data_IF_375738851918
#
_entry.id   IF_375738851918
#
_cell.length_a   1.000
_cell.length_b   1.000
_cell.length_c   1.000
_cell.angle_alpha   90.00
_cell.angle_beta   90.00
_cell.angle_gamma   90.00
#
_symmetry.space_group_name_H-M   'P 1'
#
loop_
_entity.id
_entity.type
_entity.pdbx_description
1 polymer ?
#
# COMPACT_ATOMS: atom_id res chain seq x y z
N UNK A 1 -12.08 -13.94 -4.95
CA UNK A 1 -11.18 -13.17 -4.05
C UNK A 1 -11.29 -12.50 -2.86
N UNK A 2 -10.71 -13.13 -1.56
CA UNK A 2 -10.67 -12.70 0.08
C UNK A 2 -10.48 -11.27 0.12
N UNK A 3 -11.26 -10.72 0.54
CA UNK A 3 -11.00 -9.01 1.18
C UNK A 3 -11.46 -9.29 2.48
N UNK A 4 -10.08 -8.71 3.48
CA UNK A 4 -10.56 -8.69 5.06
C UNK A 4 -10.26 -7.27 5.23
N UNK A 5 -10.54 -7.27 6.58
CA UNK A 5 -10.47 -5.65 7.25
C UNK A 5 -10.77 -5.84 8.67
N UNK A 6 -9.52 -5.81 9.58
CA UNK A 6 -9.68 -5.87 11.00
C UNK A 6 -9.70 -4.33 11.36
N UNK A 7 -11.78 -4.73 11.91
CA UNK A 7 -12.32 -3.63 12.39
C UNK A 7 -12.95 -3.70 13.74
N UNK A 8 -12.92 -4.03 14.68
CA UNK A 8 -13.51 -4.74 16.11
C UNK A 8 -15.06 -3.94 16.49
N UNK A 9 -14.69 -2.91 16.51
CA UNK A 9 -15.46 -1.67 17.40
C UNK A 9 -16.16 -1.44 16.11
N UNK A 10 -16.33 -2.08 15.00
CA UNK A 10 -16.89 -1.56 13.99
C UNK A 10 -18.38 -2.09 13.70
N UNK A 11 -19.49 -1.61 13.32
CA UNK A 11 -20.58 -2.55 13.64
C UNK A 11 -21.16 -3.24 12.31
N UNK A 12 -20.56 -2.80 10.93
CA UNK A 12 -20.97 -3.28 9.43
C UNK A 12 -20.00 -2.75 9.00
N UNK A 13 -19.49 -3.15 7.70
CA UNK A 13 -18.64 -3.23 6.86
C UNK A 13 -19.01 -3.63 5.18
N UNK A 14 -18.56 -2.84 4.18
CA UNK A 14 -19.13 -3.09 3.36
C UNK A 14 -17.80 -2.75 2.62
N UNK A 15 -17.40 -3.58 1.47
CA UNK A 15 -16.88 -3.28 0.24
C UNK A 15 -17.47 -3.07 -0.67
N UNK A 16 -16.66 -1.66 -1.68
CA UNK A 16 -17.06 -1.40 -2.54
C UNK A 16 -16.17 -1.27 -3.78
N UNK A 17 -16.08 -2.56 -4.50
CA UNK A 17 -15.16 -2.28 -5.91
C UNK A 17 -16.08 -2.57 -7.16
N UNK A 18 -15.53 -1.64 -7.57
CA UNK A 18 -15.66 -1.08 -8.87
C UNK A 18 -17.59 -0.31 -9.08
N UNK A 19 -17.15 0.10 -8.17
CA UNK A 19 -18.73 0.87 -7.80
C UNK A 19 -20.18 -0.28 -7.63
N UNK A 20 -19.66 -1.35 -6.88
CA UNK A 20 -20.50 -2.67 -6.48
C UNK A 20 -20.24 -2.47 -4.81
N UNK A 21 -21.38 -2.92 -4.49
CA UNK A 21 -21.35 -2.87 -2.48
C UNK A 21 -21.60 -4.27 -2.57
N UNK A 22 -20.29 -4.81 -1.88
CA UNK A 22 -20.34 -6.49 -1.33
C UNK A 22 -20.49 -6.10 0.21
N UNK A 23 -21.18 -6.77 0.98
CA UNK A 23 -21.55 -6.80 2.20
C UNK A 23 -20.39 -7.70 3.03
N UNK A 24 -20.05 -7.52 3.81
CA UNK A 24 -18.51 -8.45 4.42
C UNK A 24 -19.06 -8.78 5.58
N UNK A 25 -18.97 -9.90 6.13
CA UNK A 25 -19.20 -10.49 7.36
C UNK A 25 -18.34 -10.72 8.26
N UNK A 26 -19.05 -9.74 9.57
CA UNK A 26 -18.20 -9.75 10.89
C UNK A 26 -17.95 -11.14 11.25
N UNK A 27 -16.50 -11.49 11.66
CA UNK A 27 -15.92 -12.88 12.41
C UNK A 27 -15.89 -12.60 13.79
N UNK A 28 -15.47 -13.48 14.83
CA UNK A 28 -15.54 -13.71 16.26
C UNK A 28 -14.35 -12.50 17.02
N UNK A 29 -13.29 -12.38 15.54
CA UNK A 29 -12.60 -11.79 16.29
C UNK A 29 -12.15 -10.37 16.02
N UNK A 30 -13.22 -9.57 15.34
CA UNK A 30 -13.54 -8.41 14.97
C UNK A 30 -13.39 -8.36 13.42
N UNK A 31 -12.26 -9.06 12.67
CA UNK A 31 -12.29 -9.21 11.40
C UNK A 31 -13.68 -9.29 10.73
N UNK A 32 -13.69 -8.51 9.51
CA UNK A 32 -14.51 -8.40 8.46
C UNK A 32 -14.23 -9.23 7.17
N UNK A 33 -14.73 -10.09 6.67
CA UNK A 33 -14.75 -11.17 5.53
C UNK A 33 -15.43 -11.26 4.53
N UNK A 34 -15.54 -11.01 2.97
CA UNK A 34 -16.23 -11.36 1.88
C UNK A 34 -14.94 -11.75 0.89
N UNK A 35 -15.69 -12.72 0.28
CA UNK A 35 -15.18 -13.34 -1.44
C UNK A 35 -16.30 -12.94 -2.26
N UNK A 36 -15.36 -12.47 -3.20
CA UNK A 36 -15.48 -11.74 -4.48
C UNK A 36 -15.16 -12.85 -5.66
N UNK A 37 -16.11 -13.44 -5.81
CA UNK A 37 -15.94 -14.22 -7.78
C UNK A 37 -15.69 -13.59 -8.75
N UNK A 38 -15.61 -14.24 -9.30
CA UNK A 38 -15.01 -14.10 -11.26
C UNK A 38 -14.87 -12.42 -11.62
N UNK A 39 -13.93 -11.94 -10.81
CA UNK A 39 -13.33 -10.77 -11.09
C UNK A 39 -11.99 -10.57 -12.61
N UNK A 40 -12.52 -9.86 -13.74
CA UNK A 40 -11.95 -10.06 -14.95
C UNK A 40 -10.48 -9.58 -14.66
N UNK A 41 -9.67 -10.09 -15.16
CA UNK A 41 -8.63 -9.48 -15.57
C UNK A 41 -8.28 -7.96 -15.31
N UNK A 42 -7.25 -7.14 -14.96
CA UNK A 42 -7.24 -5.78 -15.10
C UNK A 42 -7.09 -5.47 -13.34
N UNK A 43 -6.81 -4.02 -13.49
CA UNK A 43 -6.40 -3.54 -12.25
C UNK A 43 -8.21 -2.84 -11.72
N UNK A 44 -8.30 -3.49 -10.29
CA UNK A 44 -9.92 -2.80 -9.70
C UNK A 44 -9.89 -1.81 -8.87
N UNK A 45 -10.46 -1.37 -8.74
CA UNK A 45 -10.89 -0.12 -7.81
C UNK A 45 -11.66 -0.55 -6.63
N UNK A 46 -11.17 -0.34 -5.68
CA UNK A 46 -12.05 -0.65 -4.61
C UNK A 46 -11.81 0.24 -3.02
N UNK A 47 -12.04 0.49 -2.16
CA UNK A 47 -12.44 1.03 -0.73
C UNK A 47 -13.49 0.18 0.36
N UNK A 48 -13.39 0.48 1.49
CA UNK A 48 -14.10 -0.15 2.64
C UNK A 48 -15.14 0.99 2.90
N UNK A 49 -16.32 1.00 2.82
CA UNK A 49 -17.24 1.68 3.82
C UNK A 49 -17.69 1.10 5.04
N UNK A 50 -17.25 1.82 6.11
CA UNK A 50 -17.48 1.22 7.42
C UNK A 50 -18.41 2.07 8.04
N UNK A 51 -19.30 1.51 9.26
CA UNK A 51 -20.83 1.59 9.86
C UNK A 51 -20.73 1.68 11.26
N UNK A 52 -21.02 2.71 11.87
CA UNK A 52 -21.34 2.24 13.05
C UNK A 52 -22.26 3.49 13.70
N UNK A 53 -23.54 2.48 14.49
CA UNK A 53 -24.60 3.03 15.00
C UNK A 53 -24.50 3.57 16.62
N UNK A 54 -24.83 5.16 16.34
CA UNK A 54 -24.80 5.40 17.46
C UNK A 54 -26.21 5.53 18.45
N UNK A 55 -26.47 6.09 19.28
CA UNK A 55 -27.45 6.20 19.98
C UNK A 55 -28.72 6.39 18.87
N UNK A 56 -28.26 7.43 18.52
CA UNK A 56 -29.02 8.46 17.55
C UNK A 56 -29.40 8.30 16.02
N UNK A 57 -28.08 8.12 15.51
CA UNK A 57 -27.92 8.12 14.19
C UNK A 57 -26.71 7.20 14.18
N UNK A 58 -26.37 6.39 12.94
CA UNK A 58 -25.43 5.91 12.09
C UNK A 58 -24.56 6.81 11.47
N UNK A 59 -23.30 6.65 11.48
CA UNK A 59 -22.40 7.23 10.68
C UNK A 59 -21.84 6.40 9.88
N UNK A 60 -21.55 6.70 8.53
CA UNK A 60 -20.67 5.57 7.61
C UNK A 60 -19.76 6.66 7.19
N UNK A 61 -18.77 6.11 7.08
CA UNK A 61 -17.39 6.68 6.11
C UNK A 61 -16.85 5.88 5.08
N UNK A 62 -16.56 6.23 3.99
CA UNK A 62 -15.34 5.42 3.25
C UNK A 62 -13.93 5.63 3.78
N UNK A 63 -13.32 4.74 3.82
CA UNK A 63 -11.88 4.44 4.27
C UNK A 63 -11.29 3.77 2.89
N UNK A 64 -9.82 3.67 2.37
CA UNK A 64 -9.08 2.89 2.49
C UNK A 64 -8.51 2.06 2.69
N UNK A 65 -8.18 0.81 2.31
CA UNK A 65 -7.64 -0.31 2.71
C UNK A 65 -6.72 0.23 3.42
N UNK A 66 -6.45 -0.15 4.85
CA UNK A 66 -4.81 0.13 6.02
C UNK A 66 -3.52 -0.91 5.41
N UNK A 67 -3.93 -2.07 4.25
CA UNK A 67 -3.23 -2.91 3.71
C UNK A 67 -3.11 -2.90 1.82
N UNK A 68 -3.48 -1.71 1.62
CA UNK A 68 -3.52 -1.18 0.21
C UNK A 68 -2.27 -1.25 -0.17
N UNK A 69 -1.64 -2.18 -1.12
CA UNK A 69 0.09 -1.83 -1.51
C UNK A 69 -0.07 -0.62 -2.79
N UNK A 70 -1.20 -0.60 -3.53
CA UNK A 70 -1.31 0.79 -4.52
C UNK A 70 -2.94 1.33 -3.89
N UNK A 71 -2.16 3.02 -3.99
CA UNK A 71 -3.62 3.41 -4.15
C UNK A 71 -3.43 4.73 -4.35
N UNK A 72 -4.70 5.74 -4.45
CA UNK A 72 -4.77 6.81 -5.12
C UNK A 72 -5.18 7.63 -4.18
N UNK A 73 -4.31 8.80 -3.91
CA UNK A 73 -4.79 9.48 -2.59
C UNK A 73 -5.99 10.39 -3.01
N UNK A 74 -5.97 11.61 -3.95
CA UNK A 74 -6.85 12.21 -4.23
C UNK A 74 -8.24 11.38 -4.89
N UNK A 75 -8.46 10.30 -5.07
CA UNK A 75 -9.16 9.61 -5.34
C UNK A 75 -9.56 8.87 -4.25
N UNK A 76 -8.92 8.36 -2.91
CA UNK A 76 -9.10 7.71 -1.83
C UNK A 76 -9.43 6.54 -1.81
N UNK A 77 -8.98 5.55 -2.82
CA UNK A 77 -9.26 3.99 -3.62
C UNK A 77 -7.80 3.77 -3.54
N UNK A 78 -7.92 2.40 -2.53
CA UNK A 78 -6.91 1.45 -3.57
C UNK A 78 -7.19 0.84 -4.63
N UNK A 79 -6.15 -0.16 -4.68
CA UNK A 79 -6.25 -1.15 -6.08
C UNK A 79 -5.40 -2.62 -5.86
N UNK A 80 -6.58 -3.35 -6.40
CA UNK A 80 -5.98 -4.53 -6.69
C UNK A 80 -5.77 -5.38 -8.03
N UNK A 81 -4.83 -5.66 -8.94
CA UNK A 81 -4.49 -6.11 -9.83
C UNK A 81 -4.95 -7.90 -10.13
N UNK A 82 -5.95 -8.21 -10.91
CA UNK A 82 -5.88 -9.23 -11.17
C UNK A 82 -5.58 -9.62 -12.04
N UNK A 83 -4.97 -11.20 -12.31
CA UNK A 83 -4.55 -11.93 -13.56
C UNK A 83 -4.52 -13.08 -13.66
N UNK A 84 -5.04 -14.16 -14.45
CA UNK A 84 -5.73 -15.47 -14.10
C UNK A 84 -6.54 -15.71 -13.30
N UNK A 85 -7.51 -14.82 -12.63
CA UNK A 85 -8.34 -15.32 -11.30
C UNK A 85 -7.56 -14.57 -9.96
N UNK A 86 -6.39 -14.47 -9.99
CA UNK A 86 -5.47 -14.46 -9.01
C UNK A 86 -5.32 -12.96 -8.87
N UNK A 87 -4.90 -12.58 -7.42
CA UNK A 87 -4.27 -11.03 -7.10
C UNK A 87 -2.89 -11.35 -7.81
N UNK A 88 -2.72 -10.43 -8.69
CA UNK A 88 -1.45 -9.99 -9.10
C UNK A 88 -0.65 -9.24 -8.57
N UNK A 89 0.74 -9.29 -8.04
CA UNK A 89 1.79 -8.17 -8.25
C UNK A 89 2.87 -8.50 -8.36
N UNK A 90 3.59 -7.40 -9.09
CA UNK A 90 4.48 -7.90 -9.95
C UNK A 90 5.99 -8.58 -9.10
N UNK A 91 6.77 -9.78 -9.74
CA UNK A 91 7.58 -9.91 -9.23
C UNK A 91 8.94 -9.08 -9.54
N UNK A 92 9.22 -8.44 -8.86
CA UNK A 92 10.66 -7.84 -8.46
C UNK A 92 12.07 -8.83 -8.31
N UNK A 93 12.57 -8.98 -9.89
CA UNK A 93 14.23 -10.17 -9.53
C UNK A 93 14.76 -8.92 -9.00
N UNK A 94 14.91 -9.52 -7.30
CA UNK A 94 16.25 -9.04 -6.75
C UNK A 94 17.51 -8.66 -7.40
N UNK A 95 18.39 -8.53 -7.64
CA UNK A 95 19.84 -8.46 -7.76
C UNK A 95 21.01 -7.86 -6.86
N UNK A 96 22.10 -9.21 -5.82
CA UNK A 96 22.66 -8.14 -5.20
C UNK A 96 22.44 -8.37 -4.06
N UNK A 97 21.61 -9.44 -3.44
CA UNK A 97 21.13 -9.59 -1.88
C UNK A 97 22.02 -10.55 -1.41
N UNK A 98 22.89 -11.06 -1.91
CA UNK A 98 24.10 -11.45 -1.10
C UNK A 98 25.44 -10.90 -0.88
N UNK A 99 25.02 -9.21 -1.26
CA UNK A 99 26.40 -8.43 -1.04
C UNK A 99 26.22 -8.34 0.58
N UNK A 100 27.06 -8.01 1.27
CA UNK A 100 27.02 -8.38 2.86
C UNK A 100 26.77 -6.36 3.24
N UNK A 101 26.19 -6.13 3.90
CA UNK A 101 26.00 -4.46 4.13
C UNK A 101 27.59 -4.48 5.21
N UNK A 102 28.09 -2.87 5.16
CA UNK A 102 28.59 -2.65 5.99
C UNK A 102 28.04 -2.49 7.89
N UNK A 103 29.01 -3.20 8.56
CA UNK A 103 28.71 -2.93 9.90
C UNK A 103 27.93 -1.22 10.64
N UNK A 104 27.33 -1.20 11.50
CA UNK A 104 26.23 -0.34 11.76
C UNK A 104 27.19 1.07 12.06
N UNK A 105 28.60 0.61 12.73
CA UNK A 105 29.45 1.52 13.30
C UNK A 105 30.30 2.25 12.32
N UNK A 106 30.17 1.56 11.00
CA UNK A 106 30.99 1.82 9.86
C UNK A 106 29.87 2.60 8.79
N UNK A 107 28.80 2.81 8.91
CA UNK A 107 27.71 3.79 8.22
C UNK A 107 27.93 5.11 8.08
N UNK A 108 28.02 5.49 7.21
CA UNK A 108 27.59 7.31 6.54
C UNK A 108 26.89 7.65 6.30
N UNK A 109 25.60 7.92 6.75
CA UNK A 109 24.70 7.78 6.46
C UNK A 109 24.35 9.43 5.56
N UNK A 110 22.93 9.36 4.75
CA UNK A 110 23.12 10.77 3.99
C UNK A 110 21.59 10.97 4.17
N UNK A 111 20.88 11.28 4.12
CA UNK A 111 19.41 11.74 4.81
C UNK A 111 18.94 13.09 3.14
N UNK A 112 18.16 11.88 2.88
CA UNK A 112 17.54 12.74 1.51
C UNK A 112 16.25 12.16 1.08
N UNK A 113 15.77 14.07 0.72
CA UNK A 113 13.91 13.94 0.16
C UNK A 113 13.93 13.99 -1.18
N UNK A 114 13.47 12.37 -1.91
CA UNK A 114 13.15 12.21 -2.90
C UNK A 114 12.56 13.16 -4.17
N UNK A 115 11.67 14.44 -3.43
CA UNK A 115 11.52 15.53 -4.32
C UNK A 115 12.09 16.47 -5.05
N UNK A 116 13.30 16.76 -3.81
CA UNK A 116 14.38 17.45 -3.65
C UNK A 116 15.45 17.36 -4.57
N UNK A 117 15.63 16.28 -3.74
CA UNK A 117 16.96 15.72 -4.42
C UNK A 117 17.76 15.86 -5.85
N UNK A 118 16.47 15.75 -7.01
CA UNK A 118 16.61 15.85 -8.38
C UNK A 118 15.41 16.62 -8.91
N UNK A 119 15.88 16.91 -9.83
CA UNK A 119 14.31 17.87 -10.91
C UNK A 119 13.56 17.36 -10.89
N UNK A 120 13.64 16.28 -11.61
CA UNK A 120 12.62 14.70 -11.81
C UNK A 120 11.35 14.42 -10.03
N UNK A 121 11.80 14.71 -9.48
CA UNK A 121 11.78 14.07 -7.80
C UNK A 121 10.80 12.65 -7.90
N UNK A 122 11.73 12.06 -8.52
CA UNK A 122 11.18 10.31 -8.79
C UNK A 122 12.61 10.15 -8.29
N UNK A 123 12.16 8.43 -7.59
CA UNK A 123 13.36 7.70 -7.52
C UNK A 123 13.98 7.08 -8.87
N UNK A 124 13.98 7.35 -9.82
CA UNK A 124 14.39 6.52 -10.98
C UNK A 124 15.29 7.75 -11.02
N UNK A 125 15.80 9.12 -10.72
CA UNK A 125 16.54 10.35 -10.93
C UNK A 125 17.61 10.18 -9.32
N UNK A 126 16.95 9.23 -8.46
CA UNK A 126 18.33 8.99 -7.44
C UNK A 126 18.92 7.96 -7.76
N UNK A 127 18.53 6.89 -8.40
CA UNK A 127 19.59 5.81 -9.49
C UNK A 127 20.41 6.39 -10.35
N UNK A 128 20.26 6.94 -10.72
CA UNK A 128 21.42 8.12 -11.87
C UNK A 128 22.25 8.75 -11.14
N UNK A 129 22.08 9.09 -9.99
CA UNK A 129 23.27 10.17 -8.71
C UNK A 129 24.01 8.94 -8.34
N UNK A 130 23.97 7.51 -7.52
CA UNK A 130 24.24 6.91 -7.07
C UNK A 130 25.82 6.98 -7.28
N UNK A 131 26.71 7.04 -8.28
CA UNK A 131 27.80 7.27 -8.48
C UNK A 131 28.37 8.48 -8.12
N UNK A 132 27.71 9.62 -7.97
CA UNK A 132 28.10 10.92 -6.92
C UNK A 132 27.94 10.74 -5.46
N UNK A 133 26.72 9.73 -5.05
CA UNK A 133 26.65 9.44 -3.70
C UNK A 133 28.29 8.38 -3.21
N UNK A 134 28.50 7.60 -3.94
CA UNK A 134 29.36 6.56 -3.87
C UNK A 134 30.53 7.77 -4.04
N UNK A 135 31.03 8.18 -4.67
CA UNK A 135 32.47 9.16 -4.78
C UNK A 135 32.36 10.45 -3.36
N UNK A 136 31.16 10.61 -3.16
CA UNK A 136 31.05 12.03 -1.83
C UNK A 136 31.39 10.57 -0.75
N UNK A 137 31.37 9.20 -0.78
CA UNK A 137 32.03 8.40 0.55
C UNK A 137 30.80 8.05 1.28
N UNK A 138 29.53 8.40 1.09
CA UNK A 138 28.23 7.90 2.06
C UNK A 138 28.01 6.34 1.46
N UNK A 139 27.48 5.53 2.58
CA UNK A 139 27.23 4.66 2.00
C UNK A 139 25.79 3.74 2.34
N UNK A 140 25.08 4.40 3.08
CA UNK A 140 24.13 4.24 3.20
C UNK A 140 22.87 5.54 2.87
N UNK A 141 21.94 5.32 2.26
CA UNK A 141 20.65 6.44 2.37
C UNK A 141 19.62 6.16 2.97
N UNK A 142 19.24 7.49 4.04
CA UNK A 142 18.27 7.45 4.67
C UNK A 142 17.28 8.31 4.24
N UNK A 143 16.13 7.88 3.26
CA UNK A 143 14.97 8.40 2.94
C UNK A 143 13.98 9.19 3.69
N UNK A 144 13.85 10.19 3.75
CA UNK A 144 12.65 10.69 4.12
C UNK A 144 11.42 9.86 3.47
N UNK A 145 10.69 10.23 4.64
CA UNK A 145 8.57 9.78 4.22
C UNK A 145 8.64 9.21 2.95
N UNK A 146 8.08 7.98 2.66
CA UNK A 146 7.88 7.56 1.49
C UNK A 146 6.58 6.95 1.39
N UNK A 147 6.28 7.01 2.41
CA UNK A 147 4.77 6.35 2.86
C UNK A 147 3.55 7.32 2.85
#
# INVERSE_FOLDING_TARGET
MIFTLFAPTIDDVKLILDDKDVLMDKQSDGTFICSVDNLSDGDHQYKFQISKKGWVLTTSIDIIDPYATKYDPDEQVGYITIKNGKRYEEEFKWQYDQIKLPDNKELILYELYVADFSDSGKFLSIIEKLDYLSDLGINAIELMPIM
#
